data_IF_274466724991
#
_entry.id   IF_274466724991
#
_cell.length_a   1.000
_cell.length_b   1.000
_cell.length_c   1.000
_cell.angle_alpha   90.00
_cell.angle_beta   90.00
_cell.angle_gamma   90.00
#
_symmetry.space_group_name_H-M   'P 1'
#
loop_
_entity.id
_entity.type
_entity.pdbx_description
1 polymer ?
#
# COMPACT_ATOMS: atom_id res chain seq x y z
N UNK A 1 0.65 -0.66 -1.08
CA UNK A 1 1.48 -0.02 -0.93
C UNK A 1 1.59 1.49 -1.16
N UNK A 2 2.02 2.64 0.09
CA UNK A 2 1.93 4.08 -0.45
C UNK A 2 3.53 4.64 0.06
N UNK A 3 3.64 5.15 -0.57
CA UNK A 3 4.75 6.56 -0.60
C UNK A 3 4.66 7.45 0.03
N UNK A 4 5.19 7.88 0.85
CA UNK A 4 5.21 9.24 1.36
C UNK A 4 5.80 10.37 0.96
N UNK A 5 5.69 11.48 1.17
CA UNK A 5 6.92 12.92 0.71
C UNK A 5 8.56 12.65 0.98
N UNK A 6 8.76 11.62 1.83
CA UNK A 6 10.04 11.55 2.09
C UNK A 6 10.43 10.30 1.25
N UNK A 7 9.80 9.60 0.37
CA UNK A 7 10.06 8.06 -0.47
C UNK A 7 9.78 7.01 0.26
N UNK A 8 9.30 7.26 1.67
CA UNK A 8 9.29 5.61 2.53
C UNK A 8 7.94 5.13 2.28
N UNK A 9 8.19 4.03 1.98
CA UNK A 9 6.86 3.18 1.50
C UNK A 9 6.50 2.34 2.39
N UNK A 10 4.97 2.07 2.89
CA UNK A 10 4.15 1.62 4.03
C UNK A 10 3.12 0.66 3.12
N UNK A 11 3.05 -0.16 3.89
CA UNK A 11 1.93 -1.22 3.55
C UNK A 11 1.07 -1.62 4.37
N UNK A 12 0.01 -1.91 3.85
CA UNK A 12 -0.87 -2.44 4.68
C UNK A 12 -1.76 -3.11 4.00
N UNK A 13 -3.20 -3.57 4.29
CA UNK A 13 -4.07 -4.22 3.49
C UNK A 13 -5.33 -3.30 4.35
N UNK A 14 -6.70 -3.21 3.29
CA UNK A 14 -7.91 -2.45 3.22
C UNK A 14 -8.61 -3.70 2.65
N UNK A 15 -10.64 -3.44 2.80
CA UNK A 15 -11.17 -3.77 1.66
C UNK A 15 -11.76 -2.56 1.15
N UNK A 16 -11.24 -1.45 1.37
CA UNK A 16 -11.54 -0.21 0.97
C UNK A 16 -10.51 0.77 0.38
N UNK A 17 -9.74 0.54 -0.29
CA UNK A 17 -8.36 1.60 -0.66
C UNK A 17 -8.06 3.19 -0.72
N UNK A 18 -9.92 3.41 -0.95
CA UNK A 18 -10.10 5.10 -1.50
C UNK A 18 -10.30 5.70 0.21
N UNK A 19 -11.00 4.80 1.08
CA UNK A 19 -11.12 5.12 2.28
C UNK A 19 -10.27 5.00 2.78
N UNK A 20 -9.07 4.29 2.60
CA UNK A 20 -7.89 4.25 3.98
C UNK A 20 -7.01 4.97 3.28
N UNK A 21 -6.75 5.14 2.11
CA UNK A 21 -6.26 6.24 1.94
C UNK A 21 -6.50 7.85 2.16
N UNK A 22 -7.40 8.44 2.14
CA UNK A 22 -7.93 9.40 2.66
C UNK A 22 -8.27 9.38 4.40
N UNK A 23 -8.12 8.49 4.70
CA UNK A 23 -7.66 7.96 6.60
C UNK A 23 -6.19 8.26 6.85
N UNK A 24 -5.39 7.86 5.83
CA UNK A 24 -3.72 8.61 6.18
C UNK A 24 -3.80 9.53 5.53
N UNK A 25 -4.23 10.31 4.57
CA UNK A 25 -4.16 11.70 3.99
C UNK A 25 -4.47 12.52 5.11
N UNK A 26 -5.38 11.95 6.09
CA UNK A 26 -5.88 13.14 7.42
C UNK A 26 -7.28 13.51 6.70
N UNK A 27 -7.73 13.59 5.54
CA UNK A 27 -9.32 13.87 5.65
C UNK A 27 -10.17 13.27 6.15
N UNK A 28 -9.93 11.40 6.63
CA UNK A 28 -11.07 10.72 7.18
C UNK A 28 -9.82 10.46 8.94
N UNK A 29 -10.85 10.09 9.86
CA UNK A 29 -10.50 9.59 11.21
C UNK A 29 -10.13 8.17 10.85
N UNK A 30 -8.92 7.99 11.29
CA UNK A 30 -8.64 6.27 11.51
C UNK A 30 -7.23 6.17 10.99
N UNK A 31 -6.50 6.84 10.75
CA UNK A 31 -5.54 6.73 9.78
C UNK A 31 -4.17 5.94 10.67
N UNK A 32 -2.77 5.11 9.96
CA UNK A 32 -1.71 4.88 11.01
C UNK A 32 -1.22 6.08 11.26
N UNK A 33 -0.86 5.80 12.68
CA UNK A 33 0.10 7.10 13.51
C UNK A 33 1.61 7.16 12.36
N UNK A 34 1.98 6.05 11.96
CA UNK A 34 3.37 6.28 11.10
C UNK A 34 3.45 7.05 10.03
N UNK A 35 1.63 7.63 9.34
CA UNK A 35 1.87 8.35 8.37
C UNK A 35 1.50 9.64 8.68
N UNK A 36 1.18 9.74 9.49
CA UNK A 36 0.51 11.15 10.07
C UNK A 36 1.46 12.47 9.55
N UNK A 37 0.78 13.58 9.39
CA UNK A 37 1.56 14.56 8.60
C UNK A 37 2.66 14.31 7.30
N UNK A 38 2.48 13.27 6.89
CA UNK A 38 3.72 12.62 5.76
C UNK A 38 2.78 12.62 4.54
N UNK A 39 1.70 13.11 3.92
CA UNK A 39 1.11 13.98 2.92
C UNK A 39 2.22 14.24 2.02
N UNK A 40 1.86 14.82 0.96
CA UNK A 40 1.08 13.66 0.16
C UNK A 40 1.06 11.90 0.39
N UNK A 41 0.21 11.66 0.58
CA UNK A 41 0.52 9.81 0.01
C UNK A 41 -0.21 9.41 -1.34
N UNK A 42 0.96 8.54 -1.69
CA UNK A 42 0.67 8.45 -3.55
C UNK A 42 0.80 6.57 -3.26
N UNK A 43 -0.41 5.90 -3.82
CA UNK A 43 -0.12 4.53 -3.87
C UNK A 43 0.83 4.05 -5.21
N UNK A 44 1.96 3.82 -4.87
CA UNK A 44 2.80 2.28 -5.52
C UNK A 44 2.44 1.49 -6.37
N UNK A 45 1.75 0.74 -5.00
CA UNK A 45 1.15 -0.28 -5.59
C UNK A 45 0.04 -0.92 -5.15
N UNK A 46 -1.19 -1.51 -5.50
CA UNK A 46 -2.37 -2.17 -4.75
C UNK A 46 -2.38 -3.55 -5.52
N UNK A 47 -2.42 -5.01 -4.65
CA UNK A 47 -2.82 -5.80 -5.01
C UNK A 47 -4.43 -6.41 -4.74
N UNK A 48 -4.94 -7.26 -5.30
CA UNK A 48 -6.19 -7.47 -4.95
C UNK A 48 -5.85 -9.18 -4.35
N UNK A 49 -6.38 -10.12 -3.71
CA UNK A 49 -6.44 -10.80 -2.99
C UNK A 49 -7.87 -11.26 -2.26
N UNK A 50 -8.02 -13.07 -2.50
CA UNK A 50 -9.51 -13.81 -2.15
C UNK A 50 -10.15 -13.34 -0.70
N UNK A 51 -9.14 -13.36 0.60
CA UNK A 51 -9.59 -13.38 2.05
C UNK A 51 -8.00 -12.56 2.85
N UNK A 52 -8.76 -12.08 3.72
CA UNK A 52 -8.48 -11.56 4.81
C UNK A 52 -6.86 -12.32 4.83
N UNK A 53 -6.74 -13.49 5.17
CA UNK A 53 -5.96 -14.43 5.50
C UNK A 53 -4.58 -14.22 4.28
N UNK A 54 -4.91 -14.41 2.83
CA UNK A 54 -3.93 -14.35 1.71
C UNK A 54 -3.50 -13.09 2.52
N UNK A 55 -4.38 -11.97 2.78
CA UNK A 55 -3.67 -10.42 2.49
C UNK A 55 -2.44 -10.23 3.22
N UNK A 56 -3.43 -10.88 4.92
CA UNK A 56 -2.30 -10.62 5.90
C UNK A 56 -1.02 -11.86 5.72
N UNK A 57 -0.87 -12.62 5.26
CA UNK A 57 0.21 -13.27 5.19
C UNK A 57 1.17 -12.40 3.68
N UNK A 58 0.54 -12.24 2.92
CA UNK A 58 1.33 -11.02 1.70
C UNK A 58 1.84 -10.20 2.72
N UNK A 59 0.94 -9.20 3.41
CA UNK A 59 1.46 -8.16 3.93
C UNK A 59 2.48 -8.05 5.05
N UNK A 60 2.54 -9.56 5.90
CA UNK A 60 3.77 -9.79 6.72
C UNK A 60 4.79 -9.72 5.62
N UNK A 61 5.22 -10.97 4.82
CA UNK A 61 6.01 -11.19 3.84
C UNK A 61 6.45 -9.76 3.15
N UNK A 62 5.58 -8.91 2.52
CA UNK A 62 6.30 -7.85 2.17
C UNK A 62 6.74 -6.76 3.35
N UNK A 63 6.35 -6.45 4.39
CA UNK A 63 7.11 -5.85 5.85
C UNK A 63 7.99 -6.62 6.10
N UNK A 64 9.05 -7.76 5.42
CA UNK A 64 9.98 -7.80 6.33
C UNK A 64 10.78 -7.52 4.91
N UNK A 65 10.25 -7.36 3.53
CA UNK A 65 11.28 -7.00 2.32
C UNK A 65 12.28 -5.77 2.75
N UNK A 66 13.21 -5.43 2.32
CA UNK A 66 14.34 -4.58 1.69
C UNK A 66 13.20 -3.62 1.04
N UNK A 67 13.96 -2.08 0.87
CA UNK A 67 13.62 -1.44 -0.20
C UNK A 67 13.78 -2.12 -1.44
N UNK A 68 14.80 -2.58 -1.67
CA UNK A 68 15.05 -3.05 -3.55
C UNK A 68 14.05 -3.63 -4.09
N UNK A 69 13.59 -4.93 -2.97
CA UNK A 69 12.56 -5.55 -3.20
C UNK A 69 11.17 -5.22 -3.53
N UNK A 70 10.84 -4.21 -2.54
CA UNK A 70 9.80 -3.22 -2.56
C UNK A 70 9.86 -2.34 -3.85
N UNK A 71 11.06 -1.90 -4.38
CA UNK A 71 10.59 -1.15 -5.43
C UNK A 71 10.77 -2.47 -6.57
N UNK A 72 10.92 -3.39 -6.63
CA UNK A 72 11.01 -4.72 -7.66
C UNK A 72 9.46 -4.85 -7.75
N UNK A 73 8.87 -5.04 -7.04
CA UNK A 73 7.50 -5.20 -7.17
C UNK A 73 6.91 -4.01 -7.69
N UNK A 74 7.10 -2.56 -7.27
CA UNK A 74 6.34 -1.84 -7.78
C UNK A 74 6.68 -1.78 -9.51
N UNK A 75 7.84 -1.88 -9.96
CA UNK A 75 8.60 -1.82 -10.88
C UNK A 75 8.08 -2.57 -11.91
N UNK A 76 7.81 -3.78 -11.56
CA UNK A 76 7.05 -5.14 -12.09
C UNK A 76 5.66 -5.24 -12.00
N UNK A 77 5.07 -4.26 -11.61
CA UNK A 77 3.64 -4.00 -11.22
C UNK A 77 3.02 -5.45 -10.70
N UNK A 78 3.83 -6.30 -10.42
CA UNK A 78 3.86 -7.57 -9.77
C UNK A 78 3.94 -7.88 -8.41
N UNK A 79 2.94 -8.86 -7.86
CA UNK A 79 3.35 -9.25 -6.65
C UNK A 79 3.32 -11.28 -6.20
N UNK A 80 4.16 -12.11 -6.19
CA UNK A 80 4.03 -13.12 -6.64
C UNK A 80 3.05 -13.31 -8.39
N UNK A 81 2.12 -14.11 -8.18
CA UNK A 81 1.06 -13.83 -9.36
C UNK A 81 0.17 -13.08 -9.67
N UNK A 82 -0.06 -12.28 -8.52
CA UNK A 82 -1.19 -10.78 -8.31
C UNK A 82 -0.18 -9.82 -9.33
N UNK A 83 -1.47 -9.48 -10.22
CA UNK A 83 -1.02 -8.05 -10.98
C UNK A 83 -1.23 -7.08 -10.17
N UNK A 84 -0.60 -5.47 -10.48
CA UNK A 84 -1.39 -4.56 -9.78
C UNK A 84 -2.38 -3.72 -10.47
N UNK A 85 -3.69 -3.63 -9.18
CA UNK A 85 -4.49 -3.10 -9.64
C UNK A 85 -4.70 -1.20 -9.20
N UNK A 86 -3.19 -0.70 -9.21
CA UNK A 86 -3.22 0.90 -8.58
C UNK A 86 -4.10 1.19 -9.54
N UNK A 87 -4.47 1.48 -11.01
CA UNK A 87 -4.76 1.97 -11.80
C UNK A 87 -5.98 2.06 -11.23
N UNK A 88 -7.04 1.52 -10.92
CA UNK A 88 -8.63 1.58 -10.22
C UNK A 88 -8.63 2.36 -9.15
N UNK A 89 -7.12 3.30 -8.44
CA UNK A 89 -7.14 4.16 -7.28
C UNK A 89 -6.52 5.45 -7.58
N UNK A 90 -5.90 5.56 -9.08
CA UNK A 90 -5.49 6.95 -9.59
C UNK A 90 -6.56 7.59 -10.07
N UNK A 91 -6.34 8.94 -9.45
CA UNK A 91 -7.16 10.32 -10.54
C UNK A 91 -6.58 11.00 -11.07
#
# INVERSE_FOLDING_TARGET
MVENKLGQIYTGITTDPKRRIAQHRGILKGGAKALKGKSPLIFRAVFEVADKAQAAKLEYAVKQMNRAQKNGIIQKKQLNDLPCIKSAFED
#
